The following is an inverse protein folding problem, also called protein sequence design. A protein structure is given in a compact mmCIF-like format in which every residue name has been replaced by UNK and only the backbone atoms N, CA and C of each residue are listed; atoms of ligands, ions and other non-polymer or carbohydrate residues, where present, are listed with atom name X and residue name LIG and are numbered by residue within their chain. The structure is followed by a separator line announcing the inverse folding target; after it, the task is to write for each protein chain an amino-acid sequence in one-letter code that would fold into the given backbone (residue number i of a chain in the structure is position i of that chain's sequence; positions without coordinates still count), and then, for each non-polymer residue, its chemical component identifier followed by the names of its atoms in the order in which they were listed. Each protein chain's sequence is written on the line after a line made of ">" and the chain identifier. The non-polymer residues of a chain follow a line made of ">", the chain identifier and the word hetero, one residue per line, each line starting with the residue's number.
data_IF_543094817318
#
_entry.id   IF_543094817318
#
_cell.length_a   1.000
_cell.length_b   1.000
_cell.length_c   1.000
_cell.angle_alpha   90.00
_cell.angle_beta   90.00
_cell.angle_gamma   90.00
#
_symmetry.space_group_name_H-M   'P 1'
#
loop_
_entity.id
_entity.type
_entity.pdbx_description
1 polymer ?
#
# COMPACT_ATOMS: atom_id res chain seq x y z
N UNK A 1 1.82 16.79 -3.49
CA UNK A 1 1.07 15.31 -3.24
C UNK A 1 1.54 14.23 -4.53
N UNK A 2 2.25 12.60 -3.73
CA UNK A 2 2.77 12.01 -4.99
C UNK A 2 1.49 11.19 -5.43
N UNK A 3 1.30 10.47 -6.12
CA UNK A 3 0.82 9.33 -6.31
C UNK A 3 1.14 8.35 -6.88
N UNK A 4 1.55 6.88 -6.54
CA UNK A 4 1.85 5.71 -7.58
C UNK A 4 1.00 4.46 -7.93
N UNK A 5 1.37 3.86 -9.29
CA UNK A 5 0.83 3.24 -9.48
C UNK A 5 0.61 1.85 -8.98
N UNK A 6 1.61 1.40 -7.67
CA UNK A 6 2.42 0.34 -6.99
C UNK A 6 1.40 0.10 -5.87
N UNK A 7 0.74 1.75 -5.39
CA UNK A 7 -0.11 1.55 -4.33
C UNK A 7 -1.69 1.27 -5.34
N UNK A 8 -1.83 1.65 -6.11
CA UNK A 8 -3.44 1.09 -6.31
C UNK A 8 -2.85 -0.12 -7.48
N UNK A 9 -1.69 -1.02 -7.39
CA UNK A 9 -1.80 -2.24 -7.41
C UNK A 9 -2.30 -2.91 -6.14
N UNK A 10 -1.65 -2.72 -5.27
CA UNK A 10 -1.67 -3.08 -3.53
C UNK A 10 -3.52 -3.19 -3.27
N UNK A 11 -4.11 -2.09 -3.70
CA UNK A 11 -5.41 -1.80 -3.56
C UNK A 11 -6.77 -2.48 -4.36
N UNK A 12 -5.69 -3.67 -4.80
CA UNK A 12 -6.42 -4.97 -5.83
C UNK A 12 -7.41 -5.92 -4.65
N UNK A 13 -6.85 -5.62 -3.19
CA UNK A 13 -6.88 -6.50 -2.48
C UNK A 13 -8.16 -6.08 -1.90
N UNK A 14 -8.81 -4.98 -1.72
CA UNK A 14 -9.80 -3.89 -1.36
C UNK A 14 -11.07 -3.66 -2.04
N UNK A 15 -10.09 -2.87 -2.95
CA UNK A 15 -11.20 -2.14 -3.90
C UNK A 15 -10.70 -2.74 -5.41
N UNK A 16 -11.08 -4.01 -5.96
CA UNK A 16 -10.50 -4.35 -7.19
C UNK A 16 -10.84 -3.30 -8.25
N UNK A 17 -12.13 -3.04 -8.28
CA UNK A 17 -12.97 -2.53 -9.35
C UNK A 17 -12.37 -1.24 -9.91
N UNK A 18 -11.74 -0.07 -8.49
CA UNK A 18 -11.36 0.85 -8.17
C UNK A 18 -10.09 1.36 -8.86
N UNK A 19 -9.30 -0.04 -8.39
CA UNK A 19 -8.18 -0.16 -8.80
C UNK A 19 -7.70 -0.35 -10.35
N UNK A 20 -8.46 -1.79 -10.89
CA UNK A 20 -8.42 -1.62 -12.06
C UNK A 20 -8.94 -0.51 -13.31
N UNK A 21 -9.83 0.37 -12.73
CA UNK A 21 -10.12 1.88 -13.42
C UNK A 21 -8.91 2.31 -13.14
N UNK A 22 -8.60 2.89 -12.32
CA UNK A 22 -7.34 3.82 -12.24
C UNK A 22 -6.20 3.41 -13.08
N UNK A 23 -5.69 2.25 -12.80
CA UNK A 23 -4.45 1.71 -13.93
C UNK A 23 -4.66 2.36 -15.30
N UNK A 24 -5.95 1.85 -15.23
CA UNK A 24 -6.26 2.44 -17.13
C UNK A 24 -6.09 3.37 -17.32
N UNK A 25 -6.75 4.62 -16.14
CA UNK A 25 -6.76 5.87 -16.47
C UNK A 25 -4.72 5.85 -16.13
N UNK A 26 -4.49 5.99 -15.35
CA UNK A 26 -3.00 6.11 -15.71
C UNK A 26 -2.20 5.83 -16.69
N UNK A 27 -2.54 4.32 -17.10
CA UNK A 27 -2.04 4.06 -18.65
C UNK A 27 -2.45 4.94 -20.04
N UNK A 28 -3.89 5.44 -20.23
CA UNK A 28 -3.89 6.45 -20.79
C UNK A 28 -3.82 7.91 -20.68
N UNK A 29 -2.53 8.10 -19.47
CA UNK A 29 -2.25 8.96 -19.43
C UNK A 29 -0.63 9.12 -19.62
N UNK A 30 -0.42 8.22 -19.92
CA UNK A 30 1.19 7.93 -20.74
C UNK A 30 1.97 7.53 -19.53
N UNK A 31 1.36 7.08 -18.44
CA UNK A 31 2.09 6.64 -17.10
C UNK A 31 3.30 5.31 -17.63
N UNK A 32 3.16 4.57 -18.73
CA UNK A 32 3.90 3.23 -18.86
C UNK A 32 4.63 3.69 -19.65
N UNK A 33 6.02 3.28 -19.29
CA UNK A 33 7.15 3.11 -20.05
C UNK A 33 7.48 1.89 -20.14
N UNK A 34 8.79 1.35 -20.58
CA UNK A 34 9.75 0.14 -21.28
C UNK A 34 9.26 -0.95 -20.17
N UNK A 35 10.01 -0.70 -18.83
CA UNK A 35 9.32 -1.76 -17.52
C UNK A 35 7.92 -2.05 -17.02
N UNK A 36 6.93 -1.16 -17.70
CA UNK A 36 5.84 -1.11 -17.31
C UNK A 36 5.20 0.33 -16.52
N UNK A 37 5.01 0.87 -15.84
CA UNK A 37 4.36 1.86 -14.72
C UNK A 37 5.61 2.73 -14.34
N UNK A 38 5.83 3.68 -14.64
CA UNK A 38 6.34 5.00 -14.24
C UNK A 38 6.59 4.72 -12.34
N UNK A 39 7.29 5.43 -11.92
CA UNK A 39 7.82 5.41 -10.05
C UNK A 39 6.21 5.94 -9.68
N UNK A 40 6.05 6.90 -9.86
CA UNK A 40 5.08 8.36 -9.48
C UNK A 40 4.54 9.31 -10.45
N UNK A 41 3.69 9.76 -9.95
CA UNK A 41 3.85 10.99 -10.48
C UNK A 41 3.34 11.80 -9.62
N UNK A 42 4.18 13.28 -9.42
CA UNK A 42 4.23 14.48 -8.67
C UNK A 42 3.24 15.72 -8.87
N UNK A 43 2.12 15.78 -7.75
CA UNK A 43 1.31 16.91 -8.40
C UNK A 43 1.59 18.26 -7.70
N UNK A 44 2.37 18.34 -6.29
CA UNK A 44 3.04 19.17 -5.77
C UNK A 44 4.08 19.93 -6.46
N UNK A 45 4.67 19.73 -7.57
CA UNK A 45 5.75 20.61 -8.07
C UNK A 45 5.04 20.87 -9.31
N UNK A 46 3.60 20.94 -9.55
CA UNK A 46 3.09 21.40 -10.44
C UNK A 46 2.96 23.00 -10.33
N UNK A 47 3.56 23.61 -8.89
CA UNK A 47 2.97 24.99 -8.90
C UNK A 47 3.95 26.39 -9.49
N UNK A 48 4.97 25.69 -10.72
CA UNK A 48 5.56 26.58 -11.54
C UNK A 48 4.51 27.00 -12.46
N UNK A 49 4.13 28.05 -12.83
CA UNK A 49 3.19 28.54 -13.39
C UNK A 49 3.13 28.42 -15.11
N UNK A 50 4.27 27.74 -15.60
CA UNK A 50 5.40 27.54 -16.70
C UNK A 50 4.99 26.14 -17.26
N UNK A 51 4.58 25.61 -16.40
CA UNK A 51 4.08 23.82 -16.58
C UNK A 51 2.74 23.92 -17.25
N UNK A 52 3.16 23.08 -19.12
CA UNK A 52 1.85 22.66 -19.35
C UNK A 52 0.97 21.44 -18.60
N UNK A 53 1.87 21.19 -17.77
CA UNK A 53 1.04 19.51 -17.53
C UNK A 53 0.65 19.59 -16.19
N UNK A 54 -0.61 19.00 -15.58
CA UNK A 54 -0.82 18.69 -14.17
C UNK A 54 0.20 18.16 -12.88
N UNK A 55 0.66 17.31 -13.49
CA UNK A 55 1.73 16.55 -12.65
C UNK A 55 2.83 16.35 -13.59
N UNK A 56 3.85 16.34 -12.65
CA UNK A 56 5.62 15.31 -13.24
C UNK A 56 5.49 14.37 -13.01
N UNK A 57 5.55 13.16 -14.19
CA UNK A 57 6.39 11.88 -14.10
C UNK A 57 7.56 11.66 -13.46
N UNK A 58 7.79 11.03 -12.29
CA UNK A 58 9.20 10.25 -11.77
C UNK A 58 9.25 9.27 -12.66
N UNK A 59 10.36 9.97 -14.22
CA UNK A 59 10.55 8.13 -14.63
C UNK A 59 11.97 7.50 -14.14
N UNK A 60 11.38 6.64 -13.37
CA UNK A 60 12.52 5.77 -13.20
C UNK A 60 11.67 4.84 -12.48
N UNK A 61 12.12 2.88 -12.54
CA UNK A 61 11.35 2.06 -11.74
C UNK A 61 12.27 1.34 -10.73
N UNK A 62 11.54 1.09 -9.77
CA UNK A 62 12.14 0.36 -8.55
C UNK A 62 11.75 -0.80 -8.27
N UNK A 63 12.67 -1.64 -8.45
CA UNK A 63 12.71 -2.94 -7.94
C UNK A 63 11.64 -3.91 -7.07
N UNK A 64 11.38 -2.78 -5.79
CA UNK A 64 10.92 -3.18 -4.91
C UNK A 64 9.55 -2.46 -5.20
N UNK A 65 9.22 -1.44 -6.14
CA UNK A 65 7.59 -1.21 -6.50
C UNK A 65 7.08 -1.58 -7.40
N UNK A 66 8.00 -2.50 -8.50
CA UNK A 66 7.47 -3.63 -9.22
C UNK A 66 7.22 -4.77 -8.51
N UNK A 67 8.20 -5.37 -7.87
CA UNK A 67 8.06 -6.58 -7.01
C UNK A 67 6.28 -6.37 -6.18
N UNK A 68 6.39 -5.30 -5.60
CA UNK A 68 5.10 -5.26 -4.86
C UNK A 68 3.56 -5.16 -6.06
N UNK A 69 3.90 -4.71 -7.06
CA UNK A 69 2.62 -4.55 -7.93
C UNK A 69 2.60 -5.92 -8.67
N UNK A 70 3.54 -6.78 -8.78
CA UNK A 70 3.52 -8.30 -9.63
C UNK A 70 2.90 -9.33 -8.20
N UNK A 71 3.35 -8.76 -7.34
CA UNK A 71 3.02 -9.77 -6.19
C UNK A 71 1.60 -9.60 -5.92
N UNK A 72 0.77 -8.05 -6.11
CA UNK A 72 -0.39 -8.07 -5.68
C UNK A 72 -1.19 -8.59 -6.87
N UNK A 73 -0.52 -8.23 -7.98
CA UNK A 73 -1.53 -9.00 -8.97
C UNK A 73 -1.51 -10.25 -8.94
N UNK A 74 -0.59 -11.29 -8.52
CA UNK A 74 -0.70 -12.30 -8.30
C UNK A 74 -1.25 -12.96 -7.42
N UNK A 75 -1.62 -12.45 -5.86
CA UNK A 75 -2.48 -12.64 -4.98
C UNK A 75 -4.10 -12.83 -5.42
N UNK A 76 -4.09 -11.77 -6.07
CA UNK A 76 -5.32 -11.14 -7.22
C UNK A 76 -5.94 -12.28 -7.69
N UNK A 77 -4.93 -12.23 -9.02
CA UNK A 77 -5.15 -13.87 -9.81
C UNK A 77 -5.53 -15.04 -9.19
N UNK A 78 -4.84 -15.34 -7.98
CA UNK A 78 -4.57 -16.45 -7.27
C UNK A 78 -5.05 -16.58 -6.07
N UNK A 79 -5.67 -16.42 -5.78
CA UNK A 79 -6.32 -16.26 -4.73
C UNK A 79 -5.84 -15.92 -3.58
N UNK A 80 -4.75 -15.42 -3.27
CA UNK A 80 -4.09 -15.25 -1.92
C UNK A 80 -2.17 -15.87 -2.36
N UNK A 81 -2.35 -16.25 -3.06
CA UNK A 81 -1.00 -17.79 -3.22
C UNK A 81 0.40 -17.13 -2.33
N UNK A 82 0.62 -15.96 -2.80
CA UNK A 82 1.96 -15.66 -1.97
C UNK A 82 1.57 -15.55 -0.40
N UNK A 83 0.51 -14.80 -0.06
CA UNK A 83 0.50 -14.82 1.15
C UNK A 83 0.40 -16.27 2.12
N UNK A 84 -0.44 -17.50 1.07
CA UNK A 84 -0.30 -18.62 1.49
C UNK A 84 0.58 -19.50 1.85
N UNK A 85 1.98 -19.33 0.94
CA UNK A 85 3.10 -19.42 0.74
C UNK A 85 3.89 -18.88 2.05
N UNK A 86 3.92 -17.54 2.40
CA UNK A 86 4.32 -16.86 3.77
C UNK A 86 3.72 -17.79 4.85
N UNK A 87 2.34 -17.85 5.10
CA UNK A 87 1.86 -18.66 6.46
C UNK A 87 2.12 -19.80 6.09
N UNK A 88 2.89 -20.36 5.21
CA UNK A 88 2.95 -22.13 5.55
C UNK A 88 4.63 -22.08 5.71
N UNK A 89 5.11 -21.46 5.96
CA UNK A 89 6.59 -21.04 6.68
C UNK A 89 6.58 -21.74 8.04
N UNK A 90 7.44 -22.74 8.77
CA UNK A 90 7.00 -22.95 10.12
C UNK A 90 7.42 -21.62 11.12
N UNK A 91 8.27 -21.18 11.11
CA UNK A 91 8.76 -19.42 11.40
C UNK A 91 7.65 -18.85 11.85
N UNK A 92 6.93 -18.61 10.73
CA UNK A 92 5.56 -17.42 10.88
C UNK A 92 4.52 -18.15 11.60
N UNK A 93 3.92 -19.81 11.15
CA UNK A 93 3.22 -20.26 12.33
C UNK A 93 3.23 -20.38 13.64
N UNK A 94 5.06 -20.47 14.01
CA UNK A 94 4.98 -20.13 15.12
C UNK A 94 4.80 -18.62 15.89
N UNK A 95 4.71 -17.65 15.18
CA UNK A 95 3.99 -16.41 15.72
C UNK A 95 2.87 -16.40 15.27
N UNK A 96 2.05 -16.59 14.66
CA UNK A 96 1.02 -16.00 14.03
C UNK A 96 -0.12 -16.01 14.89
N UNK A 97 0.10 -16.41 16.00
CA UNK A 97 -1.14 -16.19 17.57
C UNK A 97 -0.74 -14.65 17.89
N UNK A 98 0.51 -13.87 17.29
CA UNK A 98 0.65 -12.55 17.77
C UNK A 98 -0.14 -11.95 16.75
N UNK A 99 -0.14 -12.62 16.36
CA UNK A 99 -1.73 -11.49 15.01
C UNK A 99 -3.06 -11.11 15.86
N UNK A 100 -3.34 -12.62 16.68
CA UNK A 100 -4.62 -11.99 17.59
C UNK A 100 -4.57 -11.83 18.72
N UNK A 101 -3.20 -10.90 19.01
CA UNK A 101 -3.43 -10.30 20.64
C UNK A 101 -4.03 -8.98 20.32
N UNK A 102 -4.91 -8.91 21.52
CA UNK A 102 -5.59 -7.66 21.71
C UNK A 102 -4.74 -6.58 21.82
N UNK A 103 -4.88 -5.72 21.15
CA UNK A 103 -4.28 -4.03 21.21
C UNK A 103 -4.40 -3.81 22.65
N UNK A 104 -3.21 -3.46 23.78
CA UNK A 104 -3.87 -3.33 24.81
C UNK A 104 -3.80 -1.92 24.85
N UNK A 105 -5.43 -1.36 24.88
CA UNK A 105 -5.54 -0.33 25.43
C UNK A 105 -5.05 0.31 25.98
N UNK A 106 -4.25 1.06 25.17
CA UNK A 106 -3.91 2.32 25.95
C UNK A 106 -4.86 2.99 26.74
N UNK A 107 -5.39 2.75 27.98
CA UNK A 107 -5.39 3.07 29.13
C UNK A 107 -4.82 4.72 29.53
N UNK A 108 -6.17 5.23 29.28
CA UNK A 108 -5.66 6.77 29.37
C UNK A 108 -5.83 7.04 31.01
N UNK A 109 -4.45 7.83 31.37
CA UNK A 109 -4.25 8.20 33.11
C UNK A 109 -5.16 8.43 33.70
N UNK A 110 -6.23 8.78 32.99
CA UNK A 110 -7.78 9.31 34.31
C UNK A 110 -8.42 8.02 34.01
N UNK A 111 -8.43 7.46 33.41
CA UNK A 111 -9.37 5.86 33.68
C UNK A 111 -8.60 4.69 34.80
N UNK A 112 -7.47 5.00 34.85
CA UNK A 112 -6.90 4.24 35.87
C UNK A 112 -8.08 4.36 37.25
N UNK A 113 -8.43 3.45 38.02
CA UNK A 113 -9.30 3.68 39.61
C UNK A 113 -8.24 4.61 40.35
N UNK A 114 -8.85 5.55 41.11
CA UNK A 114 -8.02 6.30 41.98
C UNK A 114 -8.03 5.83 43.08
N UNK A 115 -6.54 5.12 43.40
CA UNK A 115 -6.38 4.60 44.83
C UNK A 115 -6.89 5.23 46.00
N UNK A 116 -8.21 4.93 46.62
CA UNK A 116 -8.69 5.28 47.66
C UNK A 116 -7.29 5.18 48.52
N UNK A 117 -6.84 5.50 49.73
CA UNK A 117 -6.10 5.62 50.53
C UNK A 117 -6.80 5.35 51.70
N UNK A 118 -6.54 4.02 52.36
CA UNK A 118 -7.15 3.78 52.99
C UNK A 118 -6.71 4.39 54.50
N UNK A 119 -7.75 4.76 55.25
CA UNK A 119 -7.67 5.54 56.27
C UNK A 119 -7.26 4.34 57.47
#
# INVERSE_FOLDING_TARGET
>A
MVISPYSTFLALATDPSGAVRNLRRMAGMGWLGGYGFYEAADYGSARHRFWQHPHQLVRCWMAHHQGMSLLALTNFLKGNVVQQWFHNDRRVQATELLLQEKPVAHIRRRDLPRRTAAA
#
